data_IF_801456697637
#
_entry.id   IF_801456697637
#
_cell.length_a   1.000
_cell.length_b   1.000
_cell.length_c   1.000
_cell.angle_alpha   90.00
_cell.angle_beta   90.00
_cell.angle_gamma   90.00
#
_symmetry.space_group_name_H-M   'P 1'
#
loop_
_entity.id
_entity.type
_entity.pdbx_description
1 polymer ?
#
# COMPACT_ATOMS: atom_id res chain seq x y z
N UNK A 1 1.75 -21.72 -2.55
CA UNK A 1 2.43 -20.38 -2.94
C UNK A 1 0.99 -19.58 -2.48
N UNK A 2 0.98 -18.48 -1.74
CA UNK A 2 -0.55 -17.76 -1.12
C UNK A 2 -0.38 -16.44 -2.46
N UNK A 3 -1.51 -16.72 -2.57
CA UNK A 3 -1.66 -15.60 -3.78
C UNK A 3 -2.13 -14.29 -3.39
N UNK A 4 -1.30 -13.43 -3.29
CA UNK A 4 -1.13 -11.87 -2.73
C UNK A 4 -2.98 -11.17 -2.85
N UNK A 5 -3.34 -11.80 -3.58
CA UNK A 5 -4.72 -11.70 -4.45
C UNK A 5 -5.93 -12.57 -3.41
N UNK A 6 -5.63 -13.56 -2.68
CA UNK A 6 -6.31 -14.05 -1.74
C UNK A 6 -6.75 -13.38 -0.52
N UNK A 7 -6.34 -12.49 -0.35
CA UNK A 7 -6.18 -11.23 0.83
C UNK A 7 -7.09 -10.82 0.45
N UNK A 8 -7.54 -9.74 -0.87
CA UNK A 8 -8.41 -9.09 -1.09
C UNK A 8 -10.00 -10.12 -1.05
N UNK A 9 -9.49 -11.38 -1.54
CA UNK A 9 -11.21 -12.15 -1.73
C UNK A 9 -11.37 -12.63 -0.21
N UNK A 10 -10.72 -12.78 0.73
CA UNK A 10 -11.27 -13.16 1.88
C UNK A 10 -12.20 -12.10 2.96
N UNK A 11 -13.03 -12.39 3.25
CA UNK A 11 -13.86 -11.30 3.94
C UNK A 11 -13.71 -11.06 5.47
N UNK A 12 -12.64 -12.13 5.53
CA UNK A 12 -12.36 -12.52 7.21
C UNK A 12 -10.97 -11.96 6.85
N UNK A 13 -9.95 -11.16 6.04
CA UNK A 13 -8.98 -10.33 6.21
C UNK A 13 -9.19 -9.45 6.98
N UNK A 14 -7.70 -9.29 7.61
CA UNK A 14 -7.31 -7.87 8.33
C UNK A 14 -6.95 -6.70 8.25
N UNK A 15 -7.18 -5.54 8.73
CA UNK A 15 -6.85 -4.02 7.36
C UNK A 15 -5.52 -4.12 7.95
N UNK A 16 -4.52 -4.79 8.65
CA UNK A 16 -2.53 -5.24 8.01
C UNK A 16 -2.57 -5.68 7.29
N UNK A 17 -3.60 -7.05 7.30
CA UNK A 17 -3.26 -7.91 5.92
C UNK A 17 -3.03 -7.34 4.54
N UNK A 18 -4.33 -6.44 4.45
CA UNK A 18 -4.78 -6.01 2.67
C UNK A 18 -3.72 -4.74 2.72
N UNK A 19 -3.26 -4.18 3.77
CA UNK A 19 -2.24 -2.52 3.69
C UNK A 19 -1.26 -3.59 3.34
N UNK A 20 -0.61 -4.52 4.16
CA UNK A 20 1.07 -5.11 3.36
C UNK A 20 0.94 -5.99 2.59
N UNK A 21 -0.44 -6.82 2.07
CA UNK A 21 -0.69 -6.79 0.61
C UNK A 21 -0.30 -6.32 -0.51
N UNK A 22 -1.01 -4.98 -0.42
CA UNK A 22 -1.08 -3.51 -1.06
C UNK A 22 0.90 -3.26 -1.12
N UNK A 23 0.93 -2.83 -0.19
CA UNK A 23 2.49 -2.51 -0.02
C UNK A 23 3.48 -3.20 -0.85
N UNK A 24 3.59 -4.86 -0.35
CA UNK A 24 3.96 -5.77 -1.10
C UNK A 24 4.10 -5.45 -2.97
N UNK A 25 2.51 -5.82 -3.35
CA UNK A 25 1.80 -5.18 -5.05
C UNK A 25 2.82 -3.88 -5.38
N UNK A 26 2.78 -3.06 -4.52
CA UNK A 26 3.79 -1.66 -4.99
C UNK A 26 4.69 -1.53 -5.00
N UNK A 27 6.04 -2.20 -3.74
CA UNK A 27 6.95 -2.78 -4.04
C UNK A 27 7.66 -2.99 -5.47
N UNK A 28 6.40 -4.31 -5.51
CA UNK A 28 6.81 -5.66 -6.53
C UNK A 28 6.76 -4.15 -8.20
N UNK A 29 4.97 -3.43 -8.34
CA UNK A 29 5.49 -2.64 -10.02
C UNK A 29 6.50 -2.22 -9.95
N UNK A 30 7.07 -0.98 -8.61
CA UNK A 30 8.10 -0.60 -8.80
C UNK A 30 9.39 -1.17 -8.82
N UNK A 31 9.71 -2.19 -9.00
CA UNK A 31 10.65 -4.00 -9.06
C UNK A 31 11.36 -3.44 -8.04
N UNK A 32 10.73 -2.72 -6.73
CA UNK A 32 12.24 -3.50 -5.94
C UNK A 32 12.92 -4.58 -5.36
N UNK A 33 13.68 -4.71 -4.82
CA UNK A 33 13.99 -6.48 -4.48
C UNK A 33 13.50 -7.26 -3.58
N UNK A 34 13.31 -7.99 -3.67
CA UNK A 34 12.87 -9.00 -3.05
C UNK A 34 12.35 -9.35 -1.37
N UNK A 35 13.57 -8.92 -0.74
CA UNK A 35 14.37 -8.33 0.64
C UNK A 35 13.28 -7.37 0.97
N UNK A 36 12.86 -5.87 0.52
CA UNK A 36 12.40 -5.12 0.29
C UNK A 36 10.82 -5.49 0.92
N UNK A 37 10.37 -4.53 2.20
CA UNK A 37 9.29 -4.82 2.90
C UNK A 37 8.51 -3.20 3.22
N UNK A 38 9.30 -2.32 2.96
CA UNK A 38 8.89 -0.94 3.32
C UNK A 38 9.14 0.17 2.31
N UNK A 39 7.86 0.45 1.69
CA UNK A 39 7.70 0.94 0.50
C UNK A 39 8.19 2.53 0.96
N UNK A 40 8.29 3.20 2.21
CA UNK A 40 9.22 4.58 2.26
C UNK A 40 9.94 4.64 2.43
N UNK A 41 10.87 3.21 2.95
CA UNK A 41 12.46 3.28 2.46
C UNK A 41 12.94 3.19 0.91
N UNK A 42 12.50 2.02 0.63
CA UNK A 42 12.64 1.82 -0.93
C UNK A 42 12.27 3.25 -1.70
N UNK A 43 11.20 3.87 -1.60
CA UNK A 43 10.87 5.74 -1.70
C UNK A 43 12.22 6.31 -1.37
N UNK A 44 12.47 6.97 -0.30
CA UNK A 44 13.57 7.36 0.03
C UNK A 44 15.06 6.97 -0.83
N UNK A 45 15.47 5.91 -0.90
CA UNK A 45 16.33 5.36 -1.66
C UNK A 45 16.47 5.29 -2.97
N UNK A 46 15.42 5.24 -3.62
CA UNK A 46 14.99 6.06 -4.78
C UNK A 46 15.31 7.20 -5.26
N UNK A 47 14.58 8.27 -4.44
CA UNK A 47 14.71 9.67 -4.24
C UNK A 47 16.30 9.98 -4.28
N UNK A 48 17.06 9.40 -3.06
CA UNK A 48 18.45 9.67 -2.79
C UNK A 48 19.50 9.06 -4.16
N UNK A 49 18.86 8.37 -5.25
CA UNK A 49 19.74 8.24 -6.63
C UNK A 49 19.03 8.67 -7.33
N UNK A 50 17.90 9.06 -7.94
CA UNK A 50 17.57 9.90 -8.51
C UNK A 50 17.86 11.44 -8.80
N UNK A 51 18.23 12.22 -7.14
CA UNK A 51 18.56 13.73 -6.92
C UNK A 51 20.35 13.51 -7.34
N UNK A 52 20.62 12.78 -7.52
CA UNK A 52 22.31 12.69 -8.05
C UNK A 52 22.39 13.24 -9.52
N UNK A 53 21.20 12.89 -10.17
CA UNK A 53 21.24 12.47 -11.61
C UNK A 53 21.25 14.29 -11.82
N UNK A 54 21.71 14.93 -12.98
CA UNK A 54 22.11 16.32 -14.06
C UNK A 54 20.34 16.35 -14.01
N UNK A 55 19.83 15.81 -14.49
CA UNK A 55 18.22 15.92 -14.91
C UNK A 55 17.38 14.39 -14.43
N UNK A 56 16.60 14.87 -12.73
CA UNK A 56 16.25 14.48 -12.17
C UNK A 56 14.72 13.68 -12.08
N UNK A 57 14.72 12.44 -12.67
CA UNK A 57 13.22 12.17 -12.95
C UNK A 57 12.17 11.75 -11.37
N UNK A 58 11.92 12.77 -10.96
CA UNK A 58 10.69 12.29 -10.00
C UNK A 58 9.54 11.22 -10.11
N UNK A 59 9.15 11.21 -11.38
CA UNK A 59 7.63 10.87 -11.66
C UNK A 59 7.87 9.36 -11.31
N UNK A 60 9.41 8.47 -11.90
CA UNK A 60 9.47 7.37 -11.39
C UNK A 60 9.75 7.18 -10.29
N UNK A 61 9.42 7.88 -8.89
CA UNK A 61 9.20 7.64 -7.68
C UNK A 61 8.45 6.87 -7.13
N UNK A 62 8.01 5.46 -6.77
CA UNK A 62 7.26 4.50 -6.17
C UNK A 62 6.31 5.86 -5.15
N UNK A 63 4.90 5.61 -4.86
CA UNK A 63 3.67 6.12 -4.24
C UNK A 63 4.29 6.26 -2.60
N UNK A 64 3.95 6.74 -1.50
CA UNK A 64 4.17 6.99 -0.32
C UNK A 64 3.44 5.73 0.52
N UNK A 65 3.62 5.20 1.55
CA UNK A 65 3.18 4.19 2.04
C UNK A 65 1.71 3.95 2.30
N UNK A 66 1.42 5.55 2.44
CA UNK A 66 -0.61 5.65 2.33
C UNK A 66 -1.28 5.44 1.54
N UNK A 67 -0.67 6.10 0.34
CA UNK A 67 -1.57 5.73 -0.94
C UNK A 67 -1.92 3.77 -0.80
N UNK A 68 -0.94 3.11 -1.46
CA UNK A 68 -1.60 1.97 -1.64
C UNK A 68 -2.42 1.15 -0.43
N UNK A 69 -2.15 1.46 0.91
CA UNK A 69 -2.92 1.10 1.95
C UNK A 69 -4.34 1.53 1.79
N UNK A 70 -4.66 2.77 1.26
CA UNK A 70 -5.68 3.67 1.16
C UNK A 70 -6.39 2.73 -0.44
N UNK A 71 -5.43 2.12 -1.56
CA UNK A 71 -6.12 2.37 -2.74
C UNK A 71 -6.38 0.53 -2.11
N UNK A 72 -5.58 0.13 -1.40
CA UNK A 72 -5.99 -1.38 -1.20
C UNK A 72 -7.07 -2.15 -0.62
N UNK A 73 -7.85 -1.11 0.43
CA UNK A 73 -9.01 -0.88 1.20
C UNK A 73 -10.22 -0.43 -0.03
N UNK A 74 -10.01 0.24 -0.53
CA UNK A 74 -10.68 0.54 -1.63
C UNK A 74 -11.10 -0.60 -2.60
N UNK A 75 -9.95 -1.00 -3.03
CA UNK A 75 -9.88 -2.48 -3.60
C UNK A 75 -10.27 -3.46 -2.91
N UNK A 76 -10.38 -3.55 -1.90
CA UNK A 76 -11.17 -5.08 -1.40
C UNK A 76 -12.54 -4.82 -0.98
N UNK A 77 -13.10 -3.14 -0.48
CA UNK A 77 -14.44 -2.97 -0.78
C UNK A 77 -15.30 -2.90 -1.96
N UNK A 78 -14.31 -3.26 -3.00
CA UNK A 78 -14.78 -3.31 -4.22
C UNK A 78 -15.49 -4.61 -4.77
N UNK A 79 -14.05 -5.22 -4.25
CA UNK A 79 -14.15 -7.13 -4.44
C UNK A 79 -15.11 -7.66 -3.36
N UNK A 80 -15.60 -7.38 -2.39
CA UNK A 80 -16.67 -7.60 -1.29
C UNK A 80 -17.55 -7.14 -1.60
N UNK A 81 -18.04 -6.46 -2.14
CA UNK A 81 -19.03 -5.72 -2.59
C UNK A 81 -19.67 -6.94 -3.84
N UNK A 82 -18.68 -6.99 -4.70
CA UNK A 82 -19.00 -7.85 -6.01
C UNK A 82 -19.41 -9.29 -5.55
N UNK A 83 -18.63 -9.81 -4.18
CA UNK A 83 -19.06 -11.07 -3.65
C UNK A 83 -20.49 -11.55 -3.08
N UNK A 84 -21.47 -10.26 -2.97
CA UNK A 84 -22.46 -9.56 -1.87
C UNK A 84 -22.16 -9.80 -0.51
N UNK A 85 -20.77 -9.31 -0.21
CA UNK A 85 -20.38 -9.76 1.37
C UNK A 85 -20.85 -8.18 1.93
N UNK A 86 -21.22 -7.87 3.21
CA UNK A 86 -21.70 -6.81 3.25
C UNK A 86 -20.47 -6.53 4.55
N UNK A 87 -19.49 -5.67 3.87
CA UNK A 87 -17.96 -4.82 4.59
C UNK A 87 -18.89 -3.38 5.51
N UNK A 88 -18.36 -3.34 6.73
CA UNK A 88 -18.51 -2.23 7.54
C UNK A 88 -18.11 -0.91 6.82
N UNK A 89 -18.41 -0.06 6.18
CA UNK A 89 -17.69 1.35 5.54
C UNK A 89 -16.80 2.06 6.43
N UNK A 90 -17.21 2.26 7.46
CA UNK A 90 -16.41 2.96 8.72
C UNK A 90 -15.27 2.40 9.15
N UNK A 91 -14.94 0.96 8.93
CA UNK A 91 -14.07 0.46 9.32
C UNK A 91 -12.56 0.84 8.41
N UNK A 92 -12.55 1.14 7.22
CA UNK A 92 -11.80 1.14 6.31
C UNK A 92 -11.31 2.31 5.17
N UNK A 93 -11.97 3.12 5.91
CA UNK A 93 -12.37 4.99 5.04
C UNK A 93 -11.51 5.67 6.00
N UNK A 94 -11.87 6.08 7.26
CA UNK A 94 -12.09 7.03 7.92
C UNK A 94 -9.74 7.67 8.29
N UNK A 95 -9.56 8.56 8.38
CA UNK A 95 -8.36 9.12 8.59
C UNK A 95 -8.09 8.59 9.96
N UNK A 96 -7.22 7.35 10.30
CA UNK A 96 -6.77 6.94 11.65
C UNK A 96 -5.04 7.79 11.36
N UNK A 97 -5.37 9.30 11.01
CA UNK A 97 -4.10 9.85 11.59
C UNK A 97 -4.32 10.36 12.99
N UNK A 98 -4.51 9.45 14.03
CA UNK A 98 -4.04 10.33 15.52
C UNK A 98 -2.75 11.08 15.17
N UNK A 99 -2.94 12.77 15.17
CA UNK A 99 -1.67 13.43 15.05
C UNK A 99 -1.12 13.11 16.50
N UNK A 100 -0.01 12.39 16.26
CA UNK A 100 0.90 12.31 17.51
C UNK A 100 0.87 13.19 18.25
N UNK A 101 0.42 14.17 19.11
CA UNK A 101 1.22 15.36 19.46
C UNK A 101 2.50 15.71 19.52
N UNK A 102 3.32 16.15 18.52
CA UNK A 102 4.59 16.10 18.73
C UNK A 102 5.12 16.78 19.69
N UNK A 103 6.67 16.48 20.39
CA UNK A 103 7.32 16.74 21.67
C UNK A 103 7.61 18.65 21.57
#
# INVERSE_FOLDING_TARGET
MKNIADIFYNPSSTSDAISQAGENMFLAIHKAPANERNLNNYRYAAFMKSSTKVKSDLSSLPPTKGAPKQHSFRVCLQIQQWLNNQLPLDQWGGPEETMDPYP
#
